data_IF_108919570671
#
_entry.id   IF_108919570671
#
_cell.length_a   1.000
_cell.length_b   1.000
_cell.length_c   1.000
_cell.angle_alpha   90.00
_cell.angle_beta   90.00
_cell.angle_gamma   90.00
#
_symmetry.space_group_name_H-M   'P 1'
#
loop_
_entity.id
_entity.type
_entity.pdbx_description
1 polymer ?
#
# COMPACT_ATOMS: atom_id res chain seq x y z
N UNK A 1 -4.88 -11.29 32.33
CA UNK A 1 -6.09 -11.95 32.13
C UNK A 1 -6.95 -10.69 31.16
N UNK A 2 -6.86 -9.82 30.97
CA UNK A 2 -7.87 -8.25 31.05
C UNK A 2 -8.12 -7.85 29.53
N UNK A 3 -7.99 -8.34 28.55
CA UNK A 3 -8.02 -8.15 27.03
C UNK A 3 -8.56 -9.36 26.62
N UNK A 4 -9.27 -10.22 26.28
CA UNK A 4 -9.52 -11.66 25.75
C UNK A 4 -9.08 -11.92 24.20
N UNK A 5 -8.52 -10.51 23.83
CA UNK A 5 -8.06 -10.55 22.30
C UNK A 5 -7.23 -11.66 21.97
N UNK A 6 -7.36 -12.51 20.72
CA UNK A 6 -7.00 -13.98 20.40
C UNK A 6 -5.80 -13.48 20.21
N UNK A 7 -4.99 -13.73 19.94
CA UNK A 7 -3.23 -13.64 19.29
C UNK A 7 -3.81 -13.39 17.91
N UNK A 8 -4.53 -13.89 17.02
CA UNK A 8 -5.58 -13.70 15.98
C UNK A 8 -6.15 -12.31 15.82
N UNK A 9 -6.62 -12.01 16.59
CA UNK A 9 -7.33 -10.51 16.06
C UNK A 9 -6.06 -9.61 16.22
N UNK A 10 -5.00 -9.96 17.07
CA UNK A 10 -3.67 -8.78 16.42
C UNK A 10 -3.17 -8.77 15.50
N UNK A 11 -2.54 -10.36 14.87
CA UNK A 11 -2.43 -9.84 13.26
C UNK A 11 -3.67 -9.31 12.91
N UNK A 12 -4.30 -9.98 12.60
CA UNK A 12 -5.23 -9.31 11.58
C UNK A 12 -5.91 -8.01 11.38
N UNK A 13 -5.47 -7.47 12.87
CA UNK A 13 -5.22 -6.00 12.64
C UNK A 13 -4.45 -5.52 11.83
N UNK A 14 -3.00 -6.04 12.61
CA UNK A 14 -1.83 -5.66 11.49
C UNK A 14 -1.83 -5.66 9.87
N UNK A 15 -2.17 -6.83 9.60
CA UNK A 15 -2.45 -7.33 8.42
C UNK A 15 -3.51 -6.14 7.24
N UNK A 16 -4.95 -5.84 8.45
CA UNK A 16 -5.92 -4.83 8.09
C UNK A 16 -5.34 -3.35 7.71
N UNK A 17 -4.18 -3.04 9.05
CA UNK A 17 -3.43 -1.57 8.54
C UNK A 17 -2.48 -1.56 7.40
N UNK A 18 -1.97 -2.67 7.48
CA UNK A 18 -0.72 -2.99 6.21
C UNK A 18 -1.86 -2.79 4.91
N UNK A 19 -3.00 -3.88 4.63
CA UNK A 19 -3.70 -3.61 3.38
C UNK A 19 -4.31 -2.46 3.18
N UNK A 20 -5.20 -1.75 4.41
CA UNK A 20 -5.52 -0.45 3.82
C UNK A 20 -4.53 0.85 3.54
N UNK A 21 -3.00 0.78 4.05
CA UNK A 21 -2.06 1.74 3.81
C UNK A 21 -1.67 1.35 2.30
N UNK A 22 -1.71 0.05 1.67
CA UNK A 22 -1.35 -0.03 0.65
C UNK A 22 -2.23 -0.06 -0.41
N UNK A 23 -3.62 0.08 -0.09
CA UNK A 23 -4.94 0.20 -0.99
C UNK A 23 -4.69 1.43 -0.96
N UNK A 24 -4.29 2.63 0.17
CA UNK A 24 -4.73 4.38 -0.09
C UNK A 24 -3.51 4.58 -0.96
N UNK A 25 -2.32 4.19 -1.04
CA UNK A 25 -1.09 4.64 -1.35
C UNK A 25 -1.26 4.10 -3.05
N UNK A 26 -1.90 3.20 -3.59
CA UNK A 26 -2.36 2.76 -4.54
C UNK A 26 -2.88 3.48 -5.18
N UNK A 27 -4.07 3.91 -4.64
CA UNK A 27 -4.92 4.90 -5.15
C UNK A 27 -4.24 6.34 -5.07
N UNK A 28 -3.36 7.07 -4.23
CA UNK A 28 -2.75 7.92 -4.77
C UNK A 28 -1.77 7.99 -5.71
N UNK A 29 -1.29 7.04 -5.61
CA UNK A 29 0.11 6.54 -6.74
C UNK A 29 -0.60 6.97 -8.04
N UNK A 30 -1.70 6.00 -8.41
CA UNK A 30 -2.49 6.19 -9.45
C UNK A 30 -2.90 7.62 -10.14
N UNK A 31 -3.34 8.47 -8.70
CA UNK A 31 -3.69 10.12 -8.94
C UNK A 31 -2.62 10.50 -9.51
N UNK A 32 -1.60 10.33 -8.57
CA UNK A 32 -0.21 11.32 -9.21
C UNK A 32 0.12 10.78 -10.77
N UNK A 33 0.19 9.53 -10.88
CA UNK A 33 0.64 9.64 -12.32
C UNK A 33 -0.32 9.77 -13.18
N UNK A 34 -1.22 9.86 -12.79
CA UNK A 34 -2.34 10.83 -14.06
C UNK A 34 -2.14 12.15 -14.14
N UNK A 35 -1.62 12.72 -13.08
CA UNK A 35 -1.19 13.91 -13.14
C UNK A 35 -0.08 14.15 -13.75
N UNK A 36 0.69 13.51 -13.53
CA UNK A 36 2.34 13.39 -14.45
C UNK A 36 1.99 13.32 -15.77
N UNK A 37 0.89 12.49 -16.22
CA UNK A 37 0.69 12.28 -17.84
C UNK A 37 0.73 13.41 -18.57
N UNK A 38 -0.36 14.51 -17.73
CA UNK A 38 -0.48 15.74 -18.47
C UNK A 38 0.58 16.43 -19.12
N UNK A 39 1.42 16.78 -17.97
CA UNK A 39 2.37 17.64 -18.34
C UNK A 39 3.68 16.92 -19.37
N UNK A 40 3.73 15.64 -18.88
CA UNK A 40 4.77 14.75 -19.47
C UNK A 40 4.57 14.98 -20.95
N UNK A 41 3.24 14.61 -21.06
CA UNK A 41 2.49 14.75 -22.81
C UNK A 41 2.60 15.55 -23.31
N UNK A 42 2.97 16.83 -22.92
CA UNK A 42 3.19 18.68 -23.56
C UNK A 42 4.08 18.62 -23.49
N UNK A 43 4.97 18.25 -22.67
CA UNK A 43 7.04 18.27 -22.98
C UNK A 43 7.16 17.69 -24.61
N UNK A 44 6.88 16.49 -24.33
CA UNK A 44 6.69 15.36 -25.37
C UNK A 44 5.95 15.92 -26.59
N UNK A 45 4.84 16.47 -26.91
CA UNK A 45 4.21 16.85 -27.72
C UNK A 45 5.49 17.93 -28.46
N UNK A 46 6.10 18.84 -27.93
CA UNK A 46 7.02 19.90 -28.30
C UNK A 46 8.47 19.16 -28.72
N UNK A 47 8.61 18.12 -28.70
CA UNK A 47 10.06 17.62 -29.07
C UNK A 47 9.50 16.67 -30.03
N UNK A 48 8.69 15.66 -29.86
CA UNK A 48 8.31 14.88 -31.36
C UNK A 48 6.79 15.23 -31.76
N UNK A 49 6.15 16.24 -31.84
CA UNK A 49 5.02 16.45 -32.95
C UNK A 49 3.92 15.97 -32.78
N UNK A 50 3.89 14.59 -31.70
CA UNK A 50 3.29 13.36 -31.71
C UNK A 50 2.01 13.55 -30.78
N UNK A 51 1.06 14.09 -30.57
CA UNK A 51 0.22 14.18 -29.46
C UNK A 51 -0.41 12.83 -28.70
N UNK A 52 -0.46 12.95 -27.62
CA UNK A 52 -1.13 11.89 -26.98
C UNK A 52 -0.06 10.18 -26.84
N UNK A 53 1.08 10.69 -26.78
CA UNK A 53 1.99 8.88 -26.56
C UNK A 53 2.02 8.56 -25.73
N UNK A 54 1.36 9.25 -24.24
CA UNK A 54 1.21 8.29 -22.96
C UNK A 54 -0.09 8.33 -22.80
N UNK A 55 -0.68 7.31 -22.40
CA UNK A 55 -2.17 6.88 -22.24
C UNK A 55 -2.09 6.00 -21.07
N UNK A 56 -2.69 6.11 -20.30
CA UNK A 56 -3.14 5.59 -19.07
C UNK A 56 -4.33 4.60 -18.90
N UNK A 57 -4.33 3.42 -19.50
CA UNK A 57 -5.31 2.57 -19.84
C UNK A 57 -5.54 2.12 -18.39
N UNK A 58 -7.01 1.80 -18.40
CA UNK A 58 -7.73 1.25 -17.15
C UNK A 58 -6.89 0.22 -15.99
N UNK A 59 -6.15 -0.38 -17.02
CA UNK A 59 -5.52 -2.11 -16.83
C UNK A 59 -4.09 -1.84 -15.89
N UNK A 60 -3.72 -0.37 -15.96
CA UNK A 60 -2.62 0.13 -15.30
C UNK A 60 -2.89 0.05 -14.16
N UNK A 61 -4.08 1.05 -13.37
CA UNK A 61 -4.70 1.40 -12.39
C UNK A 61 -5.44 0.18 -10.94
N UNK A 62 -5.35 -0.98 -11.89
CA UNK A 62 -5.82 -2.27 -11.55
C UNK A 62 -4.23 -2.96 -10.95
N UNK A 63 -3.46 -3.18 -12.21
CA UNK A 63 -2.12 -3.55 -11.81
C UNK A 63 -1.44 -2.94 -10.46
N UNK A 64 -1.69 -1.28 -10.52
CA UNK A 64 -0.58 -0.76 -9.66
C UNK A 64 -1.34 -0.98 -7.99
N UNK A 65 -2.54 -1.05 -8.17
CA UNK A 65 -3.36 -0.91 -7.08
C UNK A 65 -3.22 -2.69 -6.53
N UNK A 66 -3.20 -3.58 -7.35
CA UNK A 66 -2.41 -4.80 -6.75
C UNK A 66 -1.47 -5.14 -6.39
N UNK A 67 -0.06 -4.42 -6.95
CA UNK A 67 1.21 -4.10 -6.86
C UNK A 67 1.02 -3.84 -5.58
N UNK A 68 0.92 -2.70 -5.31
CA UNK A 68 1.00 -1.81 -4.41
C UNK A 68 0.48 -2.28 -2.79
N UNK A 69 -0.81 -2.64 -2.84
CA UNK A 69 -1.39 -3.35 -2.07
C UNK A 69 -0.59 -5.35 -1.16
N UNK A 70 -0.27 -5.37 -2.29
CA UNK A 70 1.05 -7.19 -2.10
C UNK A 70 2.19 -6.47 -1.84
N UNK A 71 2.86 -5.51 -1.77
CA UNK A 71 3.94 -4.94 -1.80
C UNK A 71 3.74 -4.73 -0.31
N UNK A 72 2.68 -4.21 0.22
CA UNK A 72 2.31 -3.42 1.47
C UNK A 72 2.12 -4.51 2.60
N UNK A 73 1.78 -5.30 1.83
CA UNK A 73 0.78 -6.65 2.69
C UNK A 73 2.78 -7.60 2.89
N UNK A 74 3.35 -7.32 2.09
CA UNK A 74 4.55 -8.44 2.17
C UNK A 74 5.66 -7.40 3.32
N UNK A 75 5.72 -6.19 3.06
CA UNK A 75 6.43 -5.50 4.02
C UNK A 75 5.60 -5.87 5.09
N UNK A 76 4.16 -5.66 5.69
CA UNK A 76 3.78 -5.39 6.90
C UNK A 76 3.53 -6.55 7.67
N UNK A 77 3.35 -8.22 6.79
CA UNK A 77 3.82 -9.48 7.14
C UNK A 77 4.92 -10.08 7.98
N UNK A 78 6.08 -9.21 7.76
CA UNK A 78 7.35 -9.28 8.56
C UNK A 78 7.07 -8.98 9.92
N UNK A 79 6.93 -7.64 10.47
CA UNK A 79 6.42 -7.32 11.59
C UNK A 79 4.96 -8.14 12.58
N UNK A 80 3.68 -8.17 11.45
CA UNK A 80 2.53 -8.74 12.22
C UNK A 80 3.01 -10.28 13.32
N UNK A 81 3.88 -11.00 12.41
CA UNK A 81 4.37 -12.32 12.75
C UNK A 81 5.14 -12.31 14.19
N UNK A 82 6.03 -10.73 13.90
CA UNK A 82 6.56 -10.32 15.56
C UNK A 82 5.65 -10.18 16.30
N UNK A 83 5.04 -9.75 16.62
CA UNK A 83 3.84 -8.91 17.13
C UNK A 83 2.67 -10.04 17.34
N UNK A 84 2.54 -10.99 16.80
CA UNK A 84 1.55 -12.26 17.03
C UNK A 84 2.68 -12.90 17.95
N UNK A 85 3.64 -12.89 18.13
CA UNK A 85 4.70 -14.18 19.09
C UNK A 85 5.10 -13.12 20.00
N UNK A 86 5.23 -11.85 20.55
CA UNK A 86 5.60 -11.25 21.49
C UNK A 86 4.44 -11.65 22.42
N UNK A 87 5.39 -12.20 23.67
CA UNK A 87 4.67 -12.68 24.65
C UNK A 87 3.77 -11.28 25.88
N UNK A 88 2.29 -11.95 25.99
CA UNK A 88 2.22 -10.83 26.82
C UNK A 88 1.94 -10.54 28.34
N UNK A 89 2.96 -11.21 28.74
CA UNK A 89 4.03 -11.25 29.79
C UNK A 89 5.16 -10.22 30.26
N UNK A 90 5.61 -9.82 28.71
CA UNK A 90 6.45 -8.98 28.83
C UNK A 90 5.81 -7.58 28.70
N UNK A 91 4.71 -7.55 28.12
CA UNK A 91 4.39 -6.17 27.89
C UNK A 91 3.87 -5.49 28.53
N UNK A 92 3.41 -6.37 30.29
CA UNK A 92 2.56 -5.79 31.36
C UNK A 92 4.17 -5.44 32.36
N UNK A 93 5.18 -5.62 32.08
CA UNK A 93 6.47 -5.45 33.36
C UNK A 93 7.69 -4.44 32.19
N UNK A 94 6.90 -3.57 31.84
CA UNK A 94 7.84 -2.58 31.35
C UNK A 94 6.73 -0.85 30.87
N UNK A 95 6.30 -1.01 32.23
CA UNK A 95 6.24 0.80 32.77
C UNK A 95 7.29 0.61 33.44
#
# INVERSE_FOLDING_TARGET
>A
RSLGARKMDISNVFNAESSLIGFLSGLIGALIAFLIILPVNAILYNFLDVQNLIKMEWWHVVMMLGISTTLSLMAGFIPSRIAANRDPATALRTE
#
